data_IF_841791245621
#
_entry.id   IF_841791245621
#
_cell.length_a   1.000
_cell.length_b   1.000
_cell.length_c   1.000
_cell.angle_alpha   90.00
_cell.angle_beta   90.00
_cell.angle_gamma   90.00
#
_symmetry.space_group_name_H-M   'P 1'
#
loop_
_entity.id
_entity.type
_entity.pdbx_description
1 polymer ?
#
# COMPACT_ATOMS: atom_id res chain seq x y z
N UNK A 1 -11.91 14.77 0.18
CA UNK A 1 -10.81 15.02 -0.27
C UNK A 1 -10.69 13.19 -0.62
N UNK A 2 -11.05 13.25 -2.01
CA UNK A 2 -11.10 12.12 -2.50
C UNK A 2 -10.11 11.28 -3.83
N UNK A 3 -9.42 12.52 -4.32
CA UNK A 3 -8.22 12.13 -4.79
C UNK A 3 -7.21 11.49 -4.93
N UNK A 4 -7.42 11.61 -3.75
CA UNK A 4 -5.87 10.80 -2.98
C UNK A 4 -6.26 8.85 -3.39
N UNK A 5 -7.39 8.50 -2.76
CA UNK A 5 -8.00 7.13 -2.75
C UNK A 5 -7.83 6.23 -3.92
N UNK A 6 -8.51 6.83 -5.29
CA UNK A 6 -8.70 6.14 -6.47
C UNK A 6 -7.36 6.38 -7.06
N UNK A 7 -6.48 7.32 -6.74
CA UNK A 7 -4.95 6.99 -7.28
C UNK A 7 -4.07 5.97 -6.10
N UNK A 8 -4.86 5.98 -5.18
CA UNK A 8 -3.62 4.94 -4.35
C UNK A 8 -3.73 3.51 -4.88
N UNK A 9 -5.08 2.81 -5.48
CA UNK A 9 -5.13 1.21 -5.25
C UNK A 9 -4.45 1.16 -6.67
N UNK A 10 -4.45 1.73 -8.01
CA UNK A 10 -3.62 1.63 -9.23
C UNK A 10 -2.53 1.90 -8.82
N UNK A 11 -1.87 3.15 -7.98
CA UNK A 11 -0.09 3.51 -7.83
C UNK A 11 0.29 1.97 -6.92
N UNK A 12 -0.60 1.64 -5.84
CA UNK A 12 0.26 0.74 -5.35
C UNK A 12 0.17 -0.54 -5.95
N UNK A 13 -1.18 -0.82 -6.93
CA UNK A 13 -0.44 -2.23 -7.47
C UNK A 13 0.58 -2.14 -8.25
N UNK A 14 0.30 -1.06 -8.62
CA UNK A 14 1.83 -0.93 -10.03
C UNK A 14 3.16 -0.75 -9.68
N UNK A 15 3.32 -0.04 -8.32
CA UNK A 15 4.48 -0.11 -7.51
C UNK A 15 4.48 -1.28 -7.13
N UNK A 16 3.68 -2.48 -6.39
CA UNK A 16 4.19 -3.81 -6.16
C UNK A 16 4.83 -4.06 -7.09
N UNK A 17 4.15 -4.17 -8.25
CA UNK A 17 4.54 -5.02 -9.82
C UNK A 17 5.84 -4.69 -9.87
N UNK A 18 6.39 -3.20 -9.95
CA UNK A 18 7.48 -2.68 -10.01
C UNK A 18 8.64 -3.18 -9.13
N UNK A 19 8.60 -3.41 -8.00
CA UNK A 19 9.20 -3.80 -6.93
C UNK A 19 9.53 -4.87 -6.78
N UNK A 20 7.97 -6.04 -7.13
CA UNK A 20 8.86 -7.11 -7.09
C UNK A 20 9.83 -7.77 -8.64
N UNK A 21 9.07 -6.94 -9.78
CA UNK A 21 9.88 -7.27 -10.80
C UNK A 21 11.60 -6.88 -10.75
N UNK A 22 11.66 -5.73 -9.95
CA UNK A 22 13.43 -5.30 -9.69
C UNK A 22 13.87 -6.29 -8.74
N UNK A 23 13.25 -6.65 -7.93
CA UNK A 23 13.61 -7.72 -6.62
C UNK A 23 13.81 -9.13 -7.66
N UNK A 24 13.08 -9.45 -8.89
CA UNK A 24 13.53 -10.41 -9.47
C UNK A 24 14.66 -10.69 -10.48
N UNK A 25 14.59 -8.95 -10.69
CA UNK A 25 16.03 -8.61 -11.59
C UNK A 25 17.20 -8.78 -10.81
N UNK A 26 16.89 -8.20 -9.71
CA UNK A 26 18.22 -8.13 -9.05
C UNK A 26 18.88 -9.00 -8.25
N UNK A 27 17.90 -10.27 -7.99
CA UNK A 27 18.14 -11.54 -7.59
C UNK A 27 18.97 -12.31 -9.24
N UNK A 28 18.44 -12.54 -10.41
CA UNK A 28 19.02 -12.74 -10.99
C UNK A 28 20.61 -12.16 -11.43
N UNK A 29 20.54 -10.88 -11.22
CA UNK A 29 22.04 -10.30 -11.60
C UNK A 29 22.96 -10.94 -10.55
N UNK A 30 22.32 -11.15 -9.17
CA UNK A 30 23.42 -11.87 -8.15
C UNK A 30 23.39 -10.83 -6.98
N UNK A 31 22.52 -9.80 -6.88
CA UNK A 31 22.44 -8.77 -6.43
C UNK A 31 21.83 -8.63 -4.98
N UNK A 32 22.15 -9.41 -4.42
CA UNK A 32 21.49 -9.81 -3.09
C UNK A 32 20.99 -8.94 -2.25
N UNK A 33 21.18 -7.61 -1.71
CA UNK A 33 21.49 -6.76 -1.34
C UNK A 33 20.19 -5.90 -1.78
N UNK A 34 20.09 -5.64 -3.14
CA UNK A 34 19.25 -5.03 -3.57
C UNK A 34 17.46 -5.69 -3.69
N UNK A 35 17.88 -6.88 -3.89
CA UNK A 35 16.60 -8.32 -4.01
C UNK A 35 16.18 -7.68 -2.93
N UNK A 36 17.40 -7.70 -1.36
CA UNK A 36 16.35 -7.58 -0.51
C UNK A 36 15.72 -6.53 -0.07
N UNK A 37 16.21 -5.01 -0.82
CA UNK A 37 16.27 -4.07 -0.46
C UNK A 37 14.45 -3.89 -1.02
N UNK A 38 14.46 -4.42 -2.32
CA UNK A 38 13.25 -4.38 -3.21
C UNK A 38 12.05 -5.18 -2.17
N UNK A 39 12.39 -6.00 -2.15
CA UNK A 39 11.55 -6.90 -0.59
C UNK A 39 10.87 -6.23 0.03
N UNK A 40 11.71 -5.64 1.12
CA UNK A 40 11.34 -4.77 2.31
C UNK A 40 10.58 -3.36 1.95
N UNK A 41 11.00 -2.92 0.57
CA UNK A 41 9.98 -1.94 0.03
C UNK A 41 8.82 -2.14 0.25
N UNK A 42 8.40 -3.63 -0.75
CA UNK A 42 7.22 -4.55 -1.40
C UNK A 42 6.46 -4.07 0.21
N UNK A 43 6.92 -4.96 1.29
CA UNK A 43 6.26 -5.15 2.27
C UNK A 43 5.87 -3.79 3.19
N UNK A 44 6.70 -2.73 3.23
CA UNK A 44 6.18 -1.46 3.83
C UNK A 44 4.97 -1.13 2.96
N UNK A 45 5.52 -1.21 1.37
CA UNK A 45 4.04 -0.83 0.72
C UNK A 45 2.66 -1.75 0.55
N UNK A 46 2.95 -2.87 1.31
CA UNK A 46 1.69 -3.76 1.54
C UNK A 46 1.04 -3.43 2.99
N UNK A 47 2.11 -2.68 4.02
CA UNK A 47 1.53 -2.30 5.46
C UNK A 47 1.16 -1.52 5.12
N UNK A 48 1.71 -0.32 4.65
CA UNK A 48 0.72 1.32 4.54
C UNK A 48 -0.57 1.18 3.83
N UNK A 49 -0.72 0.01 2.34
CA UNK A 49 -2.17 -0.37 2.26
C UNK A 49 -3.00 -0.86 3.39
N UNK A 50 -2.69 -1.87 4.04
CA UNK A 50 -3.28 -2.30 5.18
C UNK A 50 -3.90 -1.11 5.94
N UNK A 51 -2.90 0.18 6.27
CA UNK A 51 -3.06 0.69 7.05
C UNK A 51 -4.41 1.59 6.45
N UNK A 52 -4.17 1.85 5.46
CA UNK A 52 -5.02 2.48 4.20
C UNK A 52 -6.43 2.06 4.66
N UNK A 53 -6.38 0.83 3.89
CA UNK A 53 -7.79 -0.32 3.97
C UNK A 53 -8.36 -0.15 6.00
N UNK A 54 -7.74 -0.48 6.94
CA UNK A 54 -8.38 -0.32 8.14
C UNK A 54 -8.52 1.25 8.10
N UNK A 55 -7.93 2.24 8.02
CA UNK A 55 -8.31 3.86 7.65
C UNK A 55 -9.64 3.97 7.29
N UNK A 56 -9.92 3.26 6.11
CA UNK A 56 -10.69 2.90 4.85
C UNK A 56 -12.48 2.46 5.96
N UNK A 57 -12.28 1.54 6.43
CA UNK A 57 -13.10 -0.09 7.07
C UNK A 57 -13.51 0.97 8.74
N UNK A 58 -12.55 2.14 9.35
CA UNK A 58 -12.69 2.41 10.77
C UNK A 58 -13.92 3.79 10.00
N UNK A 59 -13.70 4.35 8.52
CA UNK A 59 -15.10 5.02 7.81
C UNK A 59 -16.14 4.75 7.83
N UNK A 60 -16.22 3.53 8.35
CA UNK A 60 -17.92 3.41 7.91
C UNK A 60 -18.95 3.13 9.59
N UNK A 61 -18.45 3.53 10.72
CA UNK A 61 -18.89 3.64 11.58
C UNK A 61 -18.81 4.95 12.62
N UNK A 62 -19.04 6.12 11.88
CA UNK A 62 -19.98 7.53 12.73
C UNK A 62 -21.20 6.89 13.42
N UNK A 63 -21.29 6.53 14.28
CA UNK A 63 -22.44 5.89 15.27
C UNK A 63 -23.04 7.51 15.56
N UNK A 64 -24.21 7.41 15.29
CA UNK A 64 -25.08 8.14 15.81
C UNK A 64 -25.01 9.98 16.55
N UNK A 65 -25.37 10.76 15.51
CA UNK A 65 -25.71 11.86 16.07
C UNK A 65 -27.02 12.21 15.92
N UNK A 66 -27.43 11.62 17.36
CA UNK A 66 -28.31 11.93 18.19
C UNK A 66 -28.00 13.32 18.41
N UNK A 67 -29.28 14.75 17.66
CA UNK A 67 -29.03 15.92 18.54
C UNK A 67 -30.40 16.57 17.43
N UNK A 68 -32.21 15.92 18.20
CA UNK A 68 -33.43 17.17 18.72
C UNK A 68 -32.37 18.48 18.84
N UNK A 69 -33.14 19.13 18.08
CA UNK A 69 -33.30 20.49 18.83
C UNK A 69 -33.71 21.31 17.95
#
# INVERSE_FOLDING_TARGET
MLVSAVISTYLLTHLHHVLQRAEYGASQEGRSSQAANYAQLRKVLCMDARSMEDASALGQREEGIDRAA
#
